data_IF_228652327534
#
_entry.id   IF_228652327534
#
_cell.length_a   1.000
_cell.length_b   1.000
_cell.length_c   1.000
_cell.angle_alpha   90.00
_cell.angle_beta   90.00
_cell.angle_gamma   90.00
#
_symmetry.space_group_name_H-M   'P 1'
#
loop_
_entity.id
_entity.type
_entity.pdbx_description
1 polymer ?
#
# COMPACT_ATOMS: atom_id res chain seq x y z
N UNK A 1 5.50 -8.88 23.85
CA UNK A 1 5.31 -10.39 22.36
C UNK A 1 4.05 -10.42 21.65
N UNK A 2 3.90 -9.14 20.75
CA UNK A 2 2.96 -8.56 19.99
C UNK A 2 3.41 -8.04 18.50
N UNK A 3 4.50 -7.84 18.74
CA UNK A 3 4.97 -7.36 17.45
C UNK A 3 5.03 -7.78 15.66
N UNK A 4 5.44 -9.06 15.81
CA UNK A 4 5.97 -9.96 14.13
C UNK A 4 4.43 -10.29 13.59
N UNK A 5 3.00 -10.21 14.49
CA UNK A 5 2.06 -10.69 13.50
C UNK A 5 0.84 -9.65 12.84
N UNK A 6 1.29 -8.27 13.56
CA UNK A 6 0.50 -7.01 13.21
C UNK A 6 1.09 -6.59 11.51
N UNK A 7 2.62 -6.45 11.05
CA UNK A 7 3.11 -6.36 10.09
C UNK A 7 2.59 -6.89 8.77
N UNK A 8 2.65 -8.81 9.18
CA UNK A 8 2.18 -9.32 7.97
C UNK A 8 0.41 -9.04 7.92
N UNK A 9 0.11 -8.68 9.04
CA UNK A 9 -1.10 -8.21 8.34
C UNK A 9 -1.68 -7.54 7.28
N UNK A 10 -0.86 -6.15 8.44
CA UNK A 10 -0.84 -5.05 7.04
C UNK A 10 -0.32 -5.18 5.94
N UNK A 11 0.93 -6.24 5.68
CA UNK A 11 1.36 -6.57 4.36
C UNK A 11 -0.22 -7.16 3.44
N UNK A 12 -0.93 -8.14 4.12
CA UNK A 12 -1.88 -9.13 3.48
C UNK A 12 -2.83 -7.93 3.12
N UNK A 13 -3.39 -7.26 4.04
CA UNK A 13 -4.37 -6.34 3.44
C UNK A 13 -4.49 -5.19 2.74
N UNK A 14 -3.12 -4.89 2.80
CA UNK A 14 -2.50 -3.81 1.63
C UNK A 14 -2.30 -4.70 0.27
N UNK A 15 -2.02 -5.78 0.74
CA UNK A 15 -2.17 -6.78 -1.42
C UNK A 15 -3.33 -7.09 -1.56
N UNK A 16 -4.24 -7.29 -0.66
CA UNK A 16 -5.76 -7.52 -1.43
C UNK A 16 -6.81 -6.30 -1.44
N UNK A 17 -6.47 -4.58 -0.48
CA UNK A 17 -7.04 -3.29 -1.10
C UNK A 17 -6.12 -3.19 -2.54
N UNK A 18 -5.01 -3.13 -2.59
CA UNK A 18 -4.44 -2.98 -3.90
C UNK A 18 -5.36 -3.62 -5.22
N UNK A 19 -5.28 -4.64 -5.16
CA UNK A 19 -5.91 -5.60 -6.24
C UNK A 19 -7.48 -5.51 -6.12
N UNK A 20 -7.84 -4.96 -4.88
CA UNK A 20 -9.45 -4.66 -5.45
C UNK A 20 -9.50 -3.19 -5.74
N UNK A 21 -8.72 -2.16 -5.33
CA UNK A 21 -8.17 -0.90 -6.30
C UNK A 21 -8.47 -1.25 -7.89
N UNK A 22 -7.58 -1.90 -8.09
CA UNK A 22 -6.95 -2.08 -9.73
C UNK A 22 -8.09 -2.93 -10.32
N UNK A 23 -9.03 -4.19 -9.61
CA UNK A 23 -10.30 -4.46 -10.24
C UNK A 23 -11.37 -3.36 -10.36
N UNK A 24 -11.76 -2.68 -9.70
CA UNK A 24 -12.48 -1.21 -9.45
C UNK A 24 -12.07 -0.52 -10.97
N UNK A 25 -11.11 0.15 -10.78
CA UNK A 25 -10.69 0.85 -11.85
C UNK A 25 -10.39 0.52 -13.53
N UNK A 26 -10.15 -0.84 -13.06
CA UNK A 26 -10.07 -1.65 -15.16
C UNK A 26 -11.74 -2.00 -15.40
N UNK A 27 -12.70 -2.29 -13.86
CA UNK A 27 -13.98 -2.42 -14.52
C UNK A 27 -15.14 -1.31 -14.99
N UNK A 28 -14.47 -0.41 -13.90
CA UNK A 28 -15.15 1.05 -14.21
C UNK A 28 -14.59 1.95 -16.11
N UNK A 29 -13.50 1.99 -15.77
CA UNK A 29 -12.66 2.10 -17.03
C UNK A 29 -12.84 1.40 -18.33
N UNK A 30 -13.54 0.06 -18.16
CA UNK A 30 -13.59 -0.13 -19.64
C UNK A 30 -15.38 0.29 -19.83
N UNK A 31 -16.33 0.61 -18.96
CA UNK A 31 -17.71 0.87 -19.47
C UNK A 31 -17.77 2.56 -19.79
N UNK A 32 -16.89 3.56 -19.63
CA UNK A 32 -16.92 4.79 -19.32
C UNK A 32 -15.78 5.17 -20.53
N UNK A 33 -16.63 6.04 -21.78
CA UNK A 33 -16.44 6.66 -22.88
C UNK A 33 -14.88 7.30 -22.72
N UNK A 34 -13.77 7.01 -23.19
CA UNK A 34 -12.12 7.75 -23.30
C UNK A 34 -12.23 8.99 -22.73
N UNK A 35 -13.19 9.76 -23.85
CA UNK A 35 -13.30 11.53 -23.60
C UNK A 35 -13.63 11.99 -22.70
N UNK A 36 -13.70 11.39 -21.26
CA UNK A 36 -14.63 12.14 -20.11
C UNK A 36 -13.19 12.42 -19.13
N UNK A 37 -13.11 13.46 -19.15
CA UNK A 37 -11.95 13.88 -17.86
C UNK A 37 -12.15 13.75 -16.67
N UNK A 38 -13.08 12.61 -16.20
CA UNK A 38 -13.43 12.19 -15.10
C UNK A 38 -12.82 10.89 -15.03
N UNK A 39 -12.09 10.24 -16.31
CA UNK A 39 -11.63 8.95 -16.13
C UNK A 39 -9.66 9.06 -15.44
N UNK A 40 -9.20 10.28 -15.62
CA UNK A 40 -7.97 10.32 -14.89
C UNK A 40 -8.32 11.01 -13.63
N UNK A 41 -9.51 11.75 -13.26
CA UNK A 41 -9.51 12.35 -11.93
C UNK A 41 -9.63 10.97 -10.95
N UNK A 42 -10.60 9.84 -11.44
CA UNK A 42 -11.05 9.11 -10.55
C UNK A 42 -9.70 8.15 -10.40
N UNK A 43 -8.93 7.94 -11.55
CA UNK A 43 -7.45 6.99 -11.22
C UNK A 43 -7.03 7.64 -10.68
N UNK A 44 -6.31 9.03 -10.44
CA UNK A 44 -5.50 9.64 -9.86
C UNK A 44 -6.31 9.59 -7.95
N UNK A 45 -7.19 10.29 -8.13
CA UNK A 45 -8.05 10.02 -6.77
C UNK A 45 -7.53 8.42 -6.02
N UNK A 46 -7.83 7.49 -6.75
CA UNK A 46 -8.03 6.33 -6.44
C UNK A 46 -6.80 5.77 -5.34
N UNK A 47 -5.65 6.24 -6.61
CA UNK A 47 -4.23 6.26 -6.44
C UNK A 47 -4.12 7.15 -4.84
N UNK A 48 -4.28 8.19 -4.95
CA UNK A 48 -4.04 9.23 -3.47
C UNK A 48 -4.61 8.37 -3.04
N UNK A 49 -5.80 8.42 -2.76
CA UNK A 49 -6.69 7.46 -1.79
C UNK A 49 -6.05 6.22 -0.83
N UNK A 50 -5.38 5.18 -1.89
CA UNK A 50 -4.31 4.40 -1.38
C UNK A 50 -3.33 4.18 -1.20
N UNK A 51 -2.34 5.49 -1.44
CA UNK A 51 -1.65 5.92 -0.88
C UNK A 51 -1.43 6.45 0.58
N UNK A 52 -2.47 7.43 0.48
CA UNK A 52 -2.85 7.84 2.21
C UNK A 52 -3.31 6.51 3.31
N UNK A 53 -3.94 5.89 2.49
CA UNK A 53 -4.56 4.11 3.93
C UNK A 53 -2.92 3.91 3.67
N UNK A 54 -1.83 3.49 2.91
CA UNK A 54 -0.71 2.89 3.11
C UNK A 54 0.40 3.81 3.91
N UNK A 55 -0.05 4.97 3.59
CA UNK A 55 0.92 5.83 4.18
C UNK A 55 0.38 5.84 5.87
N UNK A 56 -0.44 5.89 5.96
CA UNK A 56 -1.64 5.63 7.21
C UNK A 56 -0.86 4.52 7.93
N UNK A 57 -1.19 3.42 7.47
CA UNK A 57 -1.03 2.06 8.23
C UNK A 57 0.04 1.76 8.24
N UNK A 58 1.42 2.45 7.56
CA UNK A 58 2.51 2.52 7.72
C UNK A 58 3.04 3.66 8.80
N UNK A 59 2.76 4.72 9.25
CA UNK A 59 2.87 5.85 9.84
C UNK A 59 2.39 5.51 10.84
N UNK A 60 1.56 5.12 11.83
CA UNK A 60 0.59 5.36 12.50
C UNK A 60 1.62 4.37 13.33
N UNK A 61 2.15 3.04 13.58
CA UNK A 61 3.08 2.28 14.43
C UNK A 61 3.99 3.32 14.87
N UNK A 62 5.06 3.73 13.82
CA UNK A 62 6.39 4.05 14.25
C UNK A 62 5.99 5.73 14.28
N UNK A 63 4.60 6.20 14.32
CA UNK A 63 4.27 7.74 14.93
C UNK A 63 3.67 7.48 16.86
N UNK A 64 2.88 6.18 16.88
CA UNK A 64 2.77 5.70 18.46
C UNK A 64 4.16 5.65 18.89
N UNK A 65 5.04 5.00 18.56
CA UNK A 65 6.34 4.93 19.09
C UNK A 65 7.60 6.01 19.31
N UNK A 66 7.49 6.81 18.38
CA UNK A 66 7.77 8.10 18.49
C UNK A 66 7.25 9.13 19.59
N UNK A 67 5.94 8.72 19.94
CA UNK A 67 5.31 9.78 21.13
C UNK A 67 5.75 8.63 22.42
N UNK A 68 5.92 7.70 22.10
CA UNK A 68 6.71 7.30 23.69
C UNK A 68 7.96 7.01 23.42
N UNK A 69 8.68 8.35 23.09
CA UNK A 69 9.85 8.90 23.07
C UNK A 69 11.19 7.00 22.19
N UNK A 70 10.58 6.15 21.65
CA UNK A 70 11.43 4.90 21.53
C UNK A 70 11.46 5.34 20.20
N UNK A 71 12.26 6.03 19.26
CA UNK A 71 13.10 6.45 18.25
C UNK A 71 13.81 6.23 17.59
N UNK A 72 14.09 4.67 17.96
CA UNK A 72 15.28 3.62 17.48
C UNK A 72 14.29 2.81 16.82
N UNK A 73 13.35 2.47 17.66
CA UNK A 73 12.41 1.28 17.21
C UNK A 73 11.69 1.85 16.51
N UNK A 74 11.05 3.08 16.24
CA UNK A 74 10.22 3.49 15.41
C UNK A 74 10.98 3.23 13.92
N UNK A 75 12.45 3.95 13.69
CA UNK A 75 12.86 3.56 12.42
C UNK A 75 13.22 2.10 11.66
N UNK A 76 13.70 1.24 12.75
CA UNK A 76 13.53 0.03 12.65
C UNK A 76 11.96 -0.94 12.41
N UNK A 77 11.13 -0.31 12.99
CA UNK A 77 10.02 -0.71 12.33
C UNK A 77 9.27 -0.33 11.15
N UNK A 78 9.71 1.11 10.32
CA UNK A 78 9.27 1.50 9.42
C UNK A 78 10.58 0.97 8.32
N UNK A 79 11.67 0.76 8.57
CA UNK A 79 12.54 0.05 7.62
C UNK A 79 12.18 -1.57 7.98
N UNK A 80 11.47 -2.51 8.57
CA UNK A 80 10.88 -3.34 8.36
C UNK A 80 10.06 -3.62 7.40
N UNK A 81 9.01 -2.85 7.46
CA UNK A 81 7.58 -2.46 6.84
C UNK A 81 7.60 -2.23 5.15
N UNK A 82 8.88 -1.05 5.44
CA UNK A 82 9.59 -0.95 4.05
C UNK A 82 9.99 -1.73 3.01
N UNK A 83 10.92 -2.71 3.67
CA UNK A 83 11.93 -3.65 2.91
C UNK A 83 11.01 -4.84 2.95
N UNK A 84 9.89 -5.65 3.39
CA UNK A 84 9.24 -6.62 2.80
C UNK A 84 8.47 -6.11 2.44
N UNK A 85 7.82 -4.72 1.87
CA UNK A 85 7.08 -4.27 0.86
C UNK A 85 7.62 -4.46 -0.26
N UNK A 86 9.24 -3.84 -0.33
CA UNK A 86 9.94 -3.73 -1.67
C UNK A 86 10.39 -5.07 -1.81
N UNK A 87 10.25 -6.57 -1.12
CA UNK A 87 10.18 -7.86 -1.13
C UNK A 87 9.25 -8.43 -2.11
N UNK A 88 8.06 -7.97 -1.72
CA UNK A 88 6.96 -8.18 -2.76
C UNK A 88 6.33 -7.46 -4.25
N UNK A 89 7.25 -6.16 -4.04
CA UNK A 89 7.75 -5.64 -5.27
C UNK A 89 8.25 -6.05 -6.25
N UNK A 90 9.00 -6.67 -6.05
CA UNK A 90 10.22 -7.44 -6.77
C UNK A 90 9.49 -8.91 -7.24
N UNK A 91 9.34 -9.36 -6.28
CA UNK A 91 8.31 -11.03 -6.42
C UNK A 91 7.15 -10.42 -7.65
N UNK A 92 6.28 -9.28 -7.53
CA UNK A 92 5.93 -8.78 -8.44
C UNK A 92 6.45 -8.56 -10.31
N UNK A 93 7.34 -7.74 -9.95
CA UNK A 93 8.19 -7.73 -11.17
C UNK A 93 8.87 -9.14 -12.03
N UNK A 94 9.84 -9.91 -11.10
CA UNK A 94 9.92 -11.31 -11.37
C UNK A 94 8.57 -11.88 -12.29
N UNK A 95 7.44 -11.84 -11.39
CA UNK A 95 6.74 -12.50 -12.00
C UNK A 95 5.94 -11.94 -13.86
N UNK A 96 6.16 -10.57 -13.70
CA UNK A 96 5.66 -9.57 -14.72
C UNK A 96 6.22 -10.10 -16.38
N UNK A 97 8.27 -10.14 -15.50
CA UNK A 97 9.08 -10.56 -16.32
C UNK A 97 9.19 -12.64 -16.69
N UNK A 98 8.40 -13.05 -16.29
CA UNK A 98 8.70 -14.70 -16.54
C UNK A 98 7.20 -14.75 -17.19
N UNK A 99 6.39 -13.92 -17.64
CA UNK A 99 5.19 -13.84 -18.31
C UNK A 99 5.29 -12.84 -19.31
#
# INVERSE_FOLDING_TARGET
>A
MKIFWKPFLCALVATVYIVFIVLAIQTLGSVLPEETILIPIMMLSLFVFSAAIMGFLFLYEPFNLYMENRKREAVVFFGQVVGIFAGFIVMFLIFLFLK
#
